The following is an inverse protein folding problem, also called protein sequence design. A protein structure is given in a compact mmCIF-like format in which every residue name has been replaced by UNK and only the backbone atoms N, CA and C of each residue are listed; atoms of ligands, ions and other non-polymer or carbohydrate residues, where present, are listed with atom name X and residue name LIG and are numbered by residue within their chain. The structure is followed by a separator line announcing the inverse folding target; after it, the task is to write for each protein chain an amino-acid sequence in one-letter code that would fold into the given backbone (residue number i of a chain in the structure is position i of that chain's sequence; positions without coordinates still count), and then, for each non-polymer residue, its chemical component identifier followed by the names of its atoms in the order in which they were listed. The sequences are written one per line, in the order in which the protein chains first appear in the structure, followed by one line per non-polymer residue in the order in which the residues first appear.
data_IF_578242838428
#
_entry.id   IF_578242838428
#
_cell.length_a   1.000
_cell.length_b   1.000
_cell.length_c   1.000
_cell.angle_alpha   90.00
_cell.angle_beta   90.00
_cell.angle_gamma   90.00
#
_symmetry.space_group_name_H-M   'P 1'
#
loop_
_entity.id
_entity.type
_entity.pdbx_description
1 polymer ?
#
# COMPACT_ATOMS: atom_id res chain seq x y z
N UNK A 1 16.04 9.09 4.89
CA UNK A 1 15.37 9.86 3.38
C UNK A 1 14.25 9.42 3.75
N UNK A 2 12.98 10.47 4.19
CA UNK A 2 11.99 9.79 5.41
C UNK A 2 10.66 10.17 4.29
N UNK A 3 10.89 10.09 2.99
CA UNK A 3 9.85 10.59 1.67
C UNK A 3 8.34 9.67 1.74
N UNK A 4 8.51 8.65 2.32
CA UNK A 4 7.21 7.70 2.02
C UNK A 4 6.74 8.02 3.95
N UNK A 5 7.49 7.55 4.60
CA UNK A 5 7.29 7.75 6.40
C UNK A 5 5.95 9.51 6.34
N UNK A 6 7.25 10.13 5.64
CA UNK A 6 6.57 11.57 5.94
C UNK A 6 4.55 11.95 5.14
N UNK A 7 5.10 11.04 3.88
CA UNK A 7 3.82 11.18 3.16
C UNK A 7 2.85 10.54 3.89
N UNK A 8 3.17 9.04 4.53
CA UNK A 8 1.74 8.70 5.15
C UNK A 8 1.60 8.88 6.27
N UNK A 9 2.09 9.72 6.80
CA UNK A 9 1.79 10.41 8.29
C UNK A 9 1.12 11.73 8.07
N UNK A 10 1.48 13.02 6.83
CA UNK A 10 0.76 13.78 6.45
C UNK A 10 -0.85 13.65 6.11
N UNK A 11 -0.84 12.49 5.41
CA UNK A 11 -2.06 11.98 4.95
C UNK A 11 -3.12 11.08 5.97
N UNK A 12 -2.20 10.02 6.92
CA UNK A 12 -2.86 10.28 8.02
C UNK A 12 -3.12 11.28 9.21
N UNK A 13 -2.59 12.02 9.10
CA UNK A 13 -3.34 13.53 9.98
C UNK A 13 -4.42 14.04 9.43
N UNK A 14 -5.03 14.08 7.60
CA UNK A 14 -5.74 14.89 7.50
C UNK A 14 -7.38 13.37 7.12
N UNK A 15 -6.73 12.25 7.75
CA UNK A 15 -7.69 11.19 7.45
C UNK A 15 -8.02 10.99 8.88
N UNK A 16 -7.58 11.59 10.30
CA UNK A 16 -7.74 11.93 11.90
C UNK A 16 -8.49 13.07 11.37
N UNK A 17 -8.63 13.96 10.92
CA UNK A 17 -9.79 14.87 11.12
C UNK A 17 -11.16 14.31 10.57
N UNK A 18 -10.98 13.39 9.39
CA UNK A 18 -12.07 13.07 8.34
C UNK A 18 -13.01 11.99 9.18
N UNK A 19 -12.05 11.74 10.11
CA UNK A 19 -12.66 10.40 11.34
C UNK A 19 -13.62 11.28 12.48
N UNK A 20 -13.36 12.68 12.52
CA UNK A 20 -14.04 13.40 13.41
C UNK A 20 -15.17 14.00 12.71
N UNK A 21 -14.98 14.56 11.49
CA UNK A 21 -16.37 15.39 10.79
C UNK A 21 -17.00 14.43 10.22
N UNK A 22 -16.75 13.18 9.84
CA UNK A 22 -17.31 12.08 8.75
C UNK A 22 -17.32 10.62 9.37
N UNK A 23 -17.79 10.50 11.31
CA UNK A 23 -17.14 9.38 11.58
C UNK A 23 -18.14 8.23 10.94
N UNK A 24 -19.48 8.21 10.19
CA UNK A 24 -20.17 7.31 9.61
C UNK A 24 -19.10 6.65 8.43
N UNK A 25 -19.00 7.62 7.26
CA UNK A 25 -18.25 7.44 5.84
C UNK A 25 -17.11 6.59 6.82
N UNK A 26 -16.30 6.97 7.50
CA UNK A 26 -14.80 6.89 7.88
C UNK A 26 -14.84 5.54 8.83
N UNK A 27 -15.83 5.08 9.44
CA UNK A 27 -16.41 3.46 9.96
C UNK A 27 -17.14 2.80 8.98
N UNK A 28 -17.61 3.12 8.01
CA UNK A 28 -17.63 2.05 6.97
C UNK A 28 -16.65 1.62 6.28
N UNK A 29 -16.33 2.57 5.71
CA UNK A 29 -15.04 2.28 5.18
C UNK A 29 -13.55 1.32 5.98
N UNK A 30 -13.63 1.74 7.03
CA UNK A 30 -12.84 1.01 7.98
C UNK A 30 -12.94 -0.29 8.15
N UNK A 31 -14.65 -1.05 8.38
CA UNK A 31 -15.43 -2.06 7.88
C UNK A 31 -15.21 -3.15 7.34
N UNK A 32 -15.20 -2.04 5.59
CA UNK A 32 -15.19 -2.58 4.10
C UNK A 32 -13.21 -3.35 4.36
N UNK A 33 -12.29 -2.23 4.80
CA UNK A 33 -11.33 -2.30 4.65
C UNK A 33 -10.69 -3.85 5.44
N UNK A 34 -11.47 -3.83 6.56
CA UNK A 34 -10.84 -4.81 7.84
C UNK A 34 -11.83 -6.53 6.77
N UNK A 35 -12.77 -6.48 6.38
CA UNK A 35 -13.58 -7.22 5.58
C UNK A 35 -12.42 -7.94 4.72
N UNK A 36 -12.52 -7.06 3.83
CA UNK A 36 -11.38 -7.51 2.57
C UNK A 36 -9.82 -8.03 2.63
N UNK A 37 -9.35 -7.34 4.12
CA UNK A 37 -7.78 -7.58 3.98
C UNK A 37 -7.41 -8.98 5.35
N UNK A 38 -8.50 -9.09 5.86
CA UNK A 38 -8.53 -10.58 6.99
C UNK A 38 -8.04 -11.63 6.16
N UNK A 39 -7.57 -12.52 7.19
CA UNK A 39 -6.47 -13.95 6.57
C UNK A 39 -8.19 -14.47 5.83
N UNK A 40 -8.41 -15.35 5.18
CA UNK A 40 -9.17 -16.45 4.56
C UNK A 40 -8.14 -17.66 3.63
N UNK A 41 -9.12 -18.05 2.75
CA UNK A 41 -8.47 -18.76 1.56
C UNK A 41 -6.94 -18.21 1.09
N UNK A 42 -6.65 -16.85 0.72
CA UNK A 42 -5.39 -16.06 0.67
C UNK A 42 -5.21 -15.45 1.95
N UNK A 43 -4.28 -15.42 2.19
CA UNK A 43 -3.12 -14.90 3.36
C UNK A 43 -3.81 -12.98 3.97
N UNK A 44 -3.26 -13.04 4.81
CA UNK A 44 -3.11 -11.62 4.54
C UNK A 44 -1.75 -10.48 3.39
N UNK A 45 -1.02 -11.58 3.66
CA UNK A 45 0.51 -10.75 2.57
C UNK A 45 0.08 -10.94 1.33
N UNK A 46 -0.49 -12.23 0.98
CA UNK A 46 -1.08 -12.27 -0.35
C UNK A 46 -2.42 -10.80 -0.68
N UNK A 47 -3.06 -10.64 0.00
CA UNK A 47 -3.96 -9.41 -0.07
C UNK A 47 -3.15 -8.32 -0.30
N UNK A 48 -1.67 -8.10 0.65
CA UNK A 48 -1.81 -6.54 0.41
C UNK A 48 -0.41 -6.70 -0.57
N UNK A 49 -0.20 -7.53 -1.25
CA UNK A 49 0.57 -7.93 -2.66
C UNK A 49 -0.01 -7.77 -3.87
N UNK A 50 -1.41 -7.99 -3.82
CA UNK A 50 -2.38 -7.52 -4.91
C UNK A 50 -2.78 -5.61 -4.36
N UNK A 51 -2.82 -5.38 -3.08
CA UNK A 51 -3.02 -3.96 -2.76
C UNK A 51 -1.90 -3.61 -3.37
N UNK A 52 -0.71 -4.22 -3.42
CA UNK A 52 0.59 -2.99 -3.69
C UNK A 52 0.14 -3.07 -5.27
N UNK A 53 -0.27 -3.95 -6.07
CA UNK A 53 -0.48 -4.03 -7.42
C UNK A 53 -1.18 -3.36 -7.85
N UNK A 54 -2.36 -2.79 -6.91
CA UNK A 54 -3.51 -2.35 -7.42
C UNK A 54 -3.39 -0.61 -6.84
N UNK A 55 -2.20 -0.30 -5.79
CA UNK A 55 -1.89 1.10 -5.72
C UNK A 55 -0.99 1.26 -6.91
N UNK A 56 -0.06 0.32 -7.56
CA UNK A 56 0.78 0.76 -8.51
C UNK A 56 -0.13 1.52 -9.61
N UNK A 57 -0.70 -0.01 -10.23
CA UNK A 57 -1.95 0.48 -11.19
C UNK A 57 -2.90 1.59 -10.96
N UNK A 58 -3.16 2.20 -9.88
CA UNK A 58 -3.90 3.24 -9.87
C UNK A 58 -2.96 4.78 -9.40
N UNK A 59 -1.47 4.37 -9.58
CA UNK A 59 -1.01 5.67 -9.94
C UNK A 59 -0.21 6.61 -8.46
N UNK A 60 -0.77 5.89 -7.23
CA UNK A 60 -1.28 6.72 -6.04
C UNK A 60 0.25 6.18 -4.83
N UNK A 61 0.85 7.52 -4.82
CA UNK A 61 2.00 7.06 -4.36
C UNK A 61 1.34 7.40 -2.31
N UNK A 62 0.19 7.91 -1.99
CA UNK A 62 -0.43 7.26 -1.17
C UNK A 62 -0.20 5.76 -0.48
N UNK A 63 -1.52 5.04 -1.28
CA UNK A 63 -1.45 3.86 -1.29
C UNK A 63 -0.11 3.01 -1.33
N UNK A 64 0.29 3.09 -2.40
CA UNK A 64 2.00 2.95 -2.04
C UNK A 64 3.03 2.72 -0.77
N UNK A 65 3.02 4.10 -0.23
CA UNK A 65 3.30 4.02 0.91
C UNK A 65 2.36 3.16 2.34
N UNK A 66 1.50 3.42 2.12
CA UNK A 66 0.55 2.57 3.81
C UNK A 66 0.81 0.75 2.93
N UNK A 67 1.07 0.68 1.67
CA UNK A 67 1.03 -0.86 1.66
C UNK A 67 2.64 -1.48 1.37
N UNK A 68 3.07 -0.12 1.23
CA UNK A 68 4.94 -0.71 2.12
C UNK A 68 4.66 -0.82 2.83
N UNK A 69 4.48 0.05 3.80
CA UNK A 69 4.44 -0.01 5.01
C UNK A 69 3.92 -1.37 5.72
N UNK A 70 2.86 -2.02 5.22
CA UNK A 70 1.81 -3.13 5.52
C UNK A 70 3.10 -4.61 5.41
N UNK A 71 3.37 -4.13 4.01
CA UNK A 71 4.17 -5.69 3.58
C UNK A 71 5.35 -6.13 4.27
N UNK A 72 5.66 -5.20 4.51
CA UNK A 72 7.13 -4.82 5.68
C UNK A 72 6.86 -5.66 7.09
N UNK A 73 5.67 -5.18 7.77
CA UNK A 73 5.00 -5.50 8.88
C UNK A 73 4.61 -7.05 8.30
N UNK A 74 4.49 -7.34 7.23
CA UNK A 74 3.88 -8.72 7.00
C UNK A 74 5.14 -9.39 7.23
N UNK A 75 6.26 -9.14 7.36
CA UNK A 75 7.51 -10.11 6.52
C UNK A 75 7.26 -10.62 5.03
N UNK A 76 6.91 -9.64 4.06
CA UNK A 76 6.73 -10.15 2.88
C UNK A 76 8.18 -9.78 2.58
N UNK A 77 8.93 -10.73 1.13
CA UNK A 77 10.31 -11.16 0.95
C UNK A 77 10.28 -9.92 -0.30
N UNK A 78 11.61 -9.35 -0.12
CA UNK A 78 11.83 -8.54 -1.48
C UNK A 78 11.36 -9.24 -2.77
N UNK A 79 11.57 -10.56 -3.12
CA UNK A 79 10.83 -11.21 -4.20
C UNK A 79 9.54 -11.36 -4.03
N UNK A 80 8.90 -11.37 -3.34
CA UNK A 80 7.62 -11.46 -3.27
C UNK A 80 6.76 -10.21 -4.04
N UNK A 81 7.92 -9.10 -3.46
CA UNK A 81 7.06 -7.51 -4.20
C UNK A 81 7.86 -7.60 -5.35
N UNK A 82 8.82 -7.96 -6.01
CA UNK A 82 9.52 -7.90 -7.01
C UNK A 82 8.46 -8.78 -8.34
N UNK A 83 7.99 -9.95 -8.19
CA UNK A 83 7.23 -10.78 -8.73
C UNK A 83 5.82 -9.78 -8.98
N UNK A 84 5.30 -8.88 -7.62
CA UNK A 84 3.94 -8.48 -7.70
C UNK A 84 4.76 -7.25 -8.54
N UNK A 85 5.61 -6.43 -8.31
CA UNK A 85 5.30 -5.59 -9.70
C UNK A 85 5.70 -5.69 -10.77
N UNK A 86 6.26 -6.75 -11.19
CA UNK A 86 6.73 -7.57 -12.09
C UNK A 86 4.81 -7.12 -13.32
N UNK A 87 4.37 -8.21 -12.52
CA UNK A 87 2.84 -8.43 -13.08
C UNK A 87 2.14 -6.54 -13.21
N UNK A 88 2.54 -6.15 -11.88
CA UNK A 88 1.49 -4.03 -12.37
C UNK A 88 2.47 -3.61 -13.73
N UNK A 89 3.48 -3.85 -13.81
CA UNK A 89 4.16 -3.43 -14.60
C UNK A 89 3.97 -4.05 -15.79
N UNK A 90 3.48 -5.41 -16.36
CA UNK A 90 3.38 -6.48 -17.46
C UNK A 90 1.69 -5.55 -17.74
N UNK A 91 0.88 -5.26 -16.95
CA UNK A 91 -0.41 -5.09 -16.76
C UNK A 91 -0.65 -3.23 -17.19
N UNK A 92 0.17 -2.57 -16.80
CA UNK A 92 0.26 -1.32 -17.40
C UNK A 92 1.09 -0.53 -18.01
N UNK A 93 2.38 -0.97 -18.35
CA UNK A 93 3.25 -0.15 -19.07
C UNK A 93 4.27 0.47 -18.92
N UNK A 94 4.75 1.80 -19.60
CA UNK A 94 5.34 2.63 -19.03
C UNK A 94 5.07 3.10 -17.77
N UNK A 95 3.84 3.86 -17.43
CA UNK A 95 3.20 4.29 -16.79
C UNK A 95 3.60 3.51 -15.17
N UNK A 96 3.01 2.24 -15.06
CA UNK A 96 3.14 1.72 -13.78
C UNK A 96 4.62 0.77 -13.74
N UNK A 97 5.67 0.69 -14.39
CA UNK A 97 7.00 1.36 -14.18
C UNK A 97 7.44 2.64 -13.67
N UNK A 98 7.08 3.73 -13.18
CA UNK A 98 7.52 4.48 -12.90
C UNK A 98 6.87 4.46 -11.68
N UNK A 99 5.43 4.47 -11.09
CA UNK A 99 5.17 3.67 -9.92
C UNK A 99 5.55 2.82 -9.30
N UNK A 100 6.20 1.29 -9.82
CA UNK A 100 6.66 0.35 -9.77
C UNK A 100 8.22 0.85 -8.90
N UNK A 101 8.99 2.04 -9.04
CA UNK A 101 9.89 2.37 -8.57
C UNK A 101 9.60 3.22 -7.30
N UNK A 102 8.89 3.89 -7.47
CA UNK A 102 8.13 4.36 -6.46
C UNK A 102 8.00 3.37 -5.10
N UNK A 103 7.40 2.07 -5.42
CA UNK A 103 6.86 1.29 -5.00
C UNK A 103 8.01 0.38 -4.12
N UNK A 104 9.35 0.27 -4.44
CA UNK A 104 10.43 -0.34 -4.42
C UNK A 104 11.09 0.56 -3.21
N UNK A 105 11.44 2.28 -3.44
CA UNK A 105 11.86 2.86 -2.91
C UNK A 105 10.60 3.23 -1.45
N UNK A 106 9.36 2.84 -1.64
CA UNK A 106 8.54 3.06 -0.25
C UNK A 106 8.86 1.51 0.51
N UNK A 107 9.10 0.53 -0.19
CA UNK A 107 9.37 -1.03 0.71
C UNK A 107 11.21 -1.14 1.27
N UNK A 108 11.51 -0.59 0.82
CA UNK A 108 13.38 0.00 1.06
C UNK A 108 13.39 1.06 2.36
N UNK A 109 12.71 1.86 2.25
CA UNK A 109 12.18 2.99 3.39
C UNK A 109 12.21 2.52 4.67
N UNK A 110 11.06 1.75 4.35
CA UNK A 110 10.48 0.81 5.56
C UNK A 110 10.80 -0.38 5.76
N UNK A 111 11.72 -0.71 5.33
CA UNK A 111 12.61 -2.20 5.74
C UNK A 111 13.92 -1.70 6.71
N UNK A 112 14.04 -0.63 6.30
CA UNK A 112 15.22 0.00 7.00
C UNK A 112 15.12 0.66 8.47
N UNK A 113 13.61 0.57 8.59
CA UNK A 113 13.09 1.60 9.83
C UNK A 113 12.24 0.96 11.17
#
# INVERSE_FOLDING_TARGET
MDKFAQKTKDIGSQMAKMRKEMPEVMSAFASLSQAATKDGVLDKKTKELIAMALAVAKHCPGCIGFHAQALVKLNASREELMETLGMAIYMGGGPSLMYAAEALEAFEEFSQS
#
